data_IF_055400615626
#
_entry.id   IF_055400615626
#
_cell.length_a   1.000
_cell.length_b   1.000
_cell.length_c   1.000
_cell.angle_alpha   90.00
_cell.angle_beta   90.00
_cell.angle_gamma   90.00
#
_symmetry.space_group_name_H-M   'P 1'
#
loop_
_entity.id
_entity.type
_entity.pdbx_description
1 polymer ?
#
# COMPACT_ATOMS: atom_id res chain seq x y z
N UNK A 1 -59.48 23.14 -0.45
CA UNK A 1 -58.24 22.73 -0.72
C UNK A 1 -57.01 23.79 -0.73
N UNK A 2 -56.08 23.55 0.36
CA UNK A 2 -54.79 24.54 0.53
C UNK A 2 -53.33 23.01 0.85
N UNK A 3 -53.15 22.37 -0.35
CA UNK A 3 -52.01 21.72 0.12
C UNK A 3 -51.00 22.73 0.33
N UNK A 4 -50.28 22.53 1.69
CA UNK A 4 -49.02 23.13 2.21
C UNK A 4 -48.49 21.50 2.13
N UNK A 5 -47.40 21.70 0.95
CA UNK A 5 -46.46 20.08 0.77
C UNK A 5 -45.78 21.15 1.68
N UNK A 6 -45.08 20.12 2.67
CA UNK A 6 -43.62 20.18 3.53
C UNK A 6 -42.35 19.50 2.77
N UNK A 7 -41.74 20.75 1.96
CA UNK A 7 -40.86 19.89 1.01
C UNK A 7 -39.57 19.34 1.85
N UNK A 8 -39.29 18.23 2.47
CA UNK A 8 -38.55 17.60 3.57
C UNK A 8 -37.53 18.34 2.83
N UNK A 9 -36.42 19.46 2.89
CA UNK A 9 -35.42 19.60 2.88
C UNK A 9 -34.23 18.84 3.74
N UNK A 10 -34.73 17.69 3.28
CA UNK A 10 -33.01 16.96 3.72
C UNK A 10 -32.09 16.76 2.67
N UNK A 11 -31.59 18.27 3.21
CA UNK A 11 -30.37 17.92 2.18
C UNK A 11 -29.77 17.05 2.69
N UNK A 12 -29.36 16.13 1.99
CA UNK A 12 -27.75 15.38 2.44
C UNK A 12 -26.52 15.98 2.82
N UNK A 13 -26.42 16.02 3.41
CA UNK A 13 -25.18 16.02 4.01
C UNK A 13 -23.98 14.76 3.82
N UNK A 14 -24.12 14.75 2.09
CA UNK A 14 -22.82 14.03 1.50
C UNK A 14 -21.49 15.00 1.82
N UNK A 15 -21.31 13.76 3.08
CA UNK A 15 -19.93 14.21 3.85
C UNK A 15 -19.02 13.59 2.50
N UNK A 16 -17.86 14.39 2.32
CA UNK A 16 -17.14 14.33 1.02
C UNK A 16 -16.34 13.44 1.92
N UNK A 17 -16.45 12.03 1.84
CA UNK A 17 -15.25 11.12 2.02
C UNK A 17 -13.30 11.73 1.70
N UNK A 18 -13.42 12.70 2.40
CA UNK A 18 -12.17 13.13 2.10
C UNK A 18 -11.04 11.44 2.26
N UNK A 19 -10.72 10.91 0.85
CA UNK A 19 -9.68 9.67 1.40
C UNK A 19 -8.41 10.45 1.34
N UNK A 20 -8.20 10.70 2.29
CA UNK A 20 -6.96 10.75 3.34
C UNK A 20 -5.92 9.81 2.81
N UNK A 21 -4.67 9.95 1.92
CA UNK A 21 -3.98 9.15 1.02
C UNK A 21 -2.36 9.12 1.78
N UNK A 22 -1.69 8.63 2.33
CA UNK A 22 -0.37 8.72 2.71
C UNK A 22 0.58 8.29 1.78
N UNK A 23 1.85 8.63 1.21
CA UNK A 23 2.41 7.95 0.11
C UNK A 23 3.80 8.33 0.85
N UNK A 24 4.63 7.24 0.81
CA UNK A 24 5.69 6.71 1.34
C UNK A 24 6.98 6.28 0.06
N UNK A 25 7.90 7.06 -0.11
CA UNK A 25 9.04 6.55 -1.01
C UNK A 25 10.45 6.17 -0.73
N UNK A 26 10.84 5.19 -1.36
CA UNK A 26 12.26 4.75 -0.64
C UNK A 26 13.23 4.85 -2.27
N UNK A 27 14.42 5.34 -2.28
CA UNK A 27 15.45 5.26 -3.68
C UNK A 27 16.62 4.86 -2.82
N UNK A 28 16.58 3.66 -3.55
CA UNK A 28 18.33 3.20 -3.21
C UNK A 28 18.93 2.78 -4.62
N UNK A 29 19.80 3.84 -4.69
CA UNK A 29 20.45 3.77 -5.94
C UNK A 29 19.21 3.70 -7.48
N UNK A 30 19.25 2.60 -8.22
CA UNK A 30 18.45 2.44 -8.86
C UNK A 30 17.18 2.10 -8.69
N UNK A 31 17.03 1.47 -7.58
CA UNK A 31 16.14 1.17 -7.02
C UNK A 31 14.50 1.76 -6.47
N UNK A 32 13.38 1.97 -6.75
CA UNK A 32 12.52 2.97 -6.57
C UNK A 32 11.14 1.59 -5.85
N UNK A 33 10.62 2.14 -4.81
CA UNK A 33 9.74 1.35 -3.92
C UNK A 33 8.76 3.00 -3.47
N UNK A 34 7.42 2.20 -3.65
CA UNK A 34 6.25 3.29 -3.03
C UNK A 34 5.17 2.58 -2.71
N UNK A 35 4.67 3.68 -1.23
CA UNK A 35 3.78 2.73 -0.39
C UNK A 35 2.24 3.83 -0.26
N UNK A 36 1.65 3.82 -0.45
CA UNK A 36 0.28 4.21 -0.63
C UNK A 36 -0.67 3.78 0.89
N UNK A 37 -1.00 4.17 1.42
CA UNK A 37 -2.09 3.68 2.43
C UNK A 37 -3.26 4.67 2.62
N UNK A 38 -4.35 4.47 2.09
CA UNK A 38 -5.22 5.23 2.06
C UNK A 38 -6.88 4.68 2.74
N UNK A 39 -7.42 5.63 3.23
CA UNK A 39 -8.63 5.50 4.55
C UNK A 39 -9.80 5.47 3.66
N UNK A 40 -10.72 4.59 3.39
CA UNK A 40 -11.80 4.68 2.37
C UNK A 40 -12.76 4.05 3.59
N UNK A 41 -13.91 5.24 4.32
CA UNK A 41 -14.60 5.07 5.12
C UNK A 41 -13.96 4.23 6.69
N UNK A 42 -14.03 3.33 6.82
CA UNK A 42 -13.55 2.28 8.09
C UNK A 42 -12.14 1.77 7.51
N UNK A 43 -11.96 1.33 6.18
CA UNK A 43 -11.68 0.08 5.88
C UNK A 43 -10.39 1.16 5.34
N UNK A 44 -8.82 0.41 5.77
CA UNK A 44 -7.25 0.88 5.37
C UNK A 44 -6.97 0.23 3.62
N UNK A 45 -6.81 0.66 3.17
CA UNK A 45 -6.49 -0.04 1.70
C UNK A 45 -4.81 0.42 1.35
N UNK A 46 -4.20 -0.91 1.41
CA UNK A 46 -2.71 -0.53 0.88
C UNK A 46 -2.48 -0.77 -0.59
N UNK A 47 -1.54 0.51 -1.37
CA UNK A 47 -0.96 -0.29 -1.96
C UNK A 47 0.60 -0.09 -2.61
N UNK A 48 1.24 -1.02 -2.79
CA UNK A 48 2.78 -0.85 -3.04
C UNK A 48 3.12 -0.89 -4.25
N UNK A 49 4.44 -0.89 -4.94
CA UNK A 49 4.46 -0.93 -6.17
C UNK A 49 6.37 -0.68 -6.12
N UNK A 50 6.82 -1.51 -7.01
CA UNK A 50 8.72 -1.27 -7.05
C UNK A 50 8.91 -0.92 -8.75
N UNK A 51 9.94 -0.18 -8.87
CA UNK A 51 10.52 -0.56 -10.22
C UNK A 51 11.64 -0.37 -10.01
N UNK A 52 12.35 -1.79 -9.94
CA UNK A 52 13.82 -2.11 -10.13
C UNK A 52 15.06 -2.01 -11.08
N UNK A 53 15.54 -0.86 -11.39
CA UNK A 53 16.62 -0.89 -12.39
C UNK A 53 17.98 -1.69 -11.90
N UNK A 54 19.06 -2.46 -12.26
CA UNK A 54 19.77 -3.69 -11.22
C UNK A 54 21.01 -2.18 -11.33
N UNK A 55 21.51 -2.51 -10.30
CA UNK A 55 22.51 -1.81 -9.63
C UNK A 55 23.70 -2.21 -9.96
N UNK A 56 25.16 -1.42 -10.16
CA UNK A 56 26.51 -2.21 -10.35
C UNK A 56 26.52 -3.76 -9.94
N UNK A 57 25.97 -3.87 -8.57
CA UNK A 57 25.96 -5.42 -7.70
C UNK A 57 25.25 -6.13 -8.23
N UNK A 58 24.60 -5.94 -8.92
CA UNK A 58 23.16 -6.95 -9.90
C UNK A 58 23.64 -6.74 -10.94
N UNK A 59 24.64 -7.05 -12.01
CA UNK A 59 25.02 -6.75 -13.20
C UNK A 59 24.60 -8.30 -14.09
N UNK A 60 23.96 -8.30 -14.88
CA UNK A 60 23.46 -9.28 -15.85
C UNK A 60 22.01 -9.96 -15.42
N UNK A 61 21.15 -9.02 -14.11
CA UNK A 61 19.91 -8.98 -13.87
C UNK A 61 19.07 -8.14 -14.75
N UNK A 62 17.71 -8.35 -15.11
CA UNK A 62 17.17 -7.51 -15.65
C UNK A 62 16.16 -6.98 -14.51
N UNK A 63 15.54 -5.55 -15.28
CA UNK A 63 14.92 -4.75 -14.75
C UNK A 63 13.47 -5.23 -14.40
N UNK A 64 13.12 -4.76 -13.14
CA UNK A 64 11.37 -5.66 -13.32
C UNK A 64 10.69 -4.41 -12.60
N UNK A 65 9.26 -4.43 -11.93
CA UNK A 65 8.46 -4.05 -11.91
C UNK A 65 7.54 -4.79 -11.03
N UNK A 66 6.56 -4.81 -10.01
CA UNK A 66 5.89 -4.91 -9.64
C UNK A 66 4.83 -4.64 -8.47
N UNK A 67 3.67 -5.09 -8.72
CA UNK A 67 2.87 -4.11 -7.47
C UNK A 67 1.95 -5.26 -6.91
N UNK A 68 1.52 -5.04 -5.68
CA UNK A 68 0.42 -5.55 -4.81
C UNK A 68 -0.37 -4.45 -4.08
N UNK A 69 -1.87 -4.69 -4.25
CA UNK A 69 -2.70 -3.64 -3.35
C UNK A 69 -3.90 -4.56 -2.59
N UNK A 70 -4.39 -4.21 -1.93
CA UNK A 70 -5.64 -4.76 -0.95
C UNK A 70 -6.05 -3.97 0.03
N UNK A 71 -6.83 -4.52 0.73
CA UNK A 71 -7.11 -4.30 2.45
C UNK A 71 -6.18 -4.74 3.43
N UNK A 72 -5.61 -3.73 4.03
CA UNK A 72 -4.82 -4.00 4.92
C UNK A 72 -5.43 -3.64 6.73
N UNK A 73 -5.29 -4.46 7.53
CA UNK A 73 -5.73 -4.62 8.60
C UNK A 73 -4.57 -4.26 9.66
N UNK A 74 -5.18 -2.80 10.83
CA UNK A 74 -4.24 -2.72 11.85
C UNK A 74 -4.28 -3.66 12.92
N UNK A 75 -2.84 -4.17 13.10
CA UNK A 75 -2.44 -4.59 14.20
C UNK A 75 -1.61 -4.39 15.53
N UNK A 76 -1.23 -2.77 15.44
CA UNK A 76 -1.15 -1.78 16.63
C UNK A 76 -1.13 -1.04 16.19
N UNK A 77 -0.79 0.14 17.11
CA UNK A 77 -1.10 1.25 16.85
C UNK A 77 -0.53 1.95 15.43
N UNK A 78 1.00 1.24 15.05
CA UNK A 78 1.80 1.62 13.99
C UNK A 78 1.83 0.56 13.63
N UNK A 79 1.07 -0.48 13.11
CA UNK A 79 1.95 -2.00 12.31
C UNK A 79 0.15 -1.83 11.97
N UNK A 80 0.44 -2.23 10.18
CA UNK A 80 -0.83 -2.97 9.37
C UNK A 80 -0.47 -3.93 8.90
N UNK A 81 -1.30 -4.67 8.47
CA UNK A 81 -0.70 -5.89 7.66
C UNK A 81 -1.73 -6.12 6.51
N UNK A 82 -0.87 -5.74 5.18
CA UNK A 82 -1.30 -6.55 3.54
C UNK A 82 -1.17 -7.99 3.85
N UNK A 83 -2.73 -8.60 3.60
CA UNK A 83 -2.95 -9.90 3.20
C UNK A 83 -3.13 -10.59 1.86
N UNK A 84 -2.37 -10.73 1.18
CA UNK A 84 -3.13 -11.52 -0.90
C UNK A 84 -2.50 -12.52 -0.80
N UNK A 85 -4.20 -13.33 -1.24
CA UNK A 85 -3.96 -14.32 -1.55
C UNK A 85 -3.28 -14.67 -3.04
N UNK A 86 -2.48 -15.83 -3.13
CA UNK A 86 -1.86 -15.84 -4.73
C UNK A 86 -3.09 -17.01 -5.29
N UNK A 87 -3.17 -16.33 -6.80
CA UNK A 87 -4.11 -16.70 -7.23
C UNK A 87 -4.16 -18.54 -7.93
N UNK A 88 -5.26 -18.82 -7.92
CA UNK A 88 -5.57 -20.28 -7.35
C UNK A 88 -4.79 -21.62 -6.12
N UNK A 89 -4.29 -20.70 -5.77
CA UNK A 89 -3.54 -21.59 -4.16
C UNK A 89 -3.76 -21.09 -2.92
N UNK A 90 -3.98 -21.77 -1.79
CA UNK A 90 -4.00 -21.24 -0.27
C UNK A 90 -2.90 -20.85 0.33
N UNK A 91 -1.52 -20.33 -0.65
CA UNK A 91 -1.16 -19.60 -0.03
C UNK A 91 -1.22 -18.06 0.11
N UNK A 92 -0.46 -17.14 0.98
CA UNK A 92 -0.58 -15.76 0.85
C UNK A 92 0.37 -14.77 1.12
N UNK A 93 0.93 -14.18 0.19
CA UNK A 93 1.71 -12.91 0.45
C UNK A 93 1.22 -11.89 2.20
N UNK A 94 1.94 -11.98 2.70
CA UNK A 94 2.03 -10.62 3.63
C UNK A 94 2.53 -9.63 3.63
N UNK A 95 2.28 -8.36 3.47
CA UNK A 95 3.35 -7.57 3.64
C UNK A 95 2.94 -6.94 5.15
N UNK A 96 3.98 -6.90 6.07
CA UNK A 96 4.06 -6.24 7.42
C UNK A 96 4.53 -5.03 7.28
N UNK A 97 3.95 -3.83 7.34
CA UNK A 97 3.79 -2.12 7.24
C UNK A 97 4.24 -1.97 8.99
N UNK A 98 5.59 -1.22 9.26
CA UNK A 98 5.46 -0.93 10.10
C UNK A 98 5.72 1.12 10.08
N UNK A 99 4.60 1.44 10.63
CA UNK A 99 5.42 3.06 10.40
C UNK A 99 5.66 4.02 11.96
N UNK A 100 7.13 4.53 11.55
CA UNK A 100 7.73 5.17 12.07
C UNK A 100 7.07 6.79 12.42
N UNK A 101 7.95 7.72 13.02
CA UNK A 101 7.75 8.83 12.74
C UNK A 101 8.26 9.45 11.60
N UNK A 102 9.13 9.13 10.87
CA UNK A 102 9.74 9.50 9.86
C UNK A 102 9.05 8.77 8.52
N UNK A 103 8.49 7.67 8.36
CA UNK A 103 8.49 6.55 7.47
C UNK A 103 7.13 5.07 7.49
N UNK A 104 8.13 4.60 6.79
CA UNK A 104 7.55 2.75 6.88
C UNK A 104 8.31 2.20 6.63
N UNK A 105 8.75 1.12 7.33
CA UNK A 105 9.38 -0.15 6.72
C UNK A 105 8.62 -0.88 6.84
N UNK A 106 8.68 -2.03 5.51
CA UNK A 106 8.02 -3.18 5.23
C UNK A 106 8.69 -4.55 4.84
N UNK A 107 8.45 -4.88 5.88
CA UNK A 107 8.72 -6.67 5.44
C UNK A 107 7.64 -7.76 4.91
N UNK A 108 8.34 -8.43 3.83
CA UNK A 108 7.47 -9.64 3.21
C UNK A 108 7.22 -11.05 3.79
N UNK A 109 6.77 -11.68 3.76
CA UNK A 109 6.83 -12.63 3.56
C UNK A 109 7.04 -13.95 2.37
N UNK A 110 7.71 -15.44 2.49
CA UNK A 110 8.30 -15.60 1.41
C UNK A 110 7.72 -16.42 0.10
N UNK A 111 6.02 -15.97 0.48
CA UNK A 111 5.04 -16.26 -0.43
C UNK A 111 4.53 -14.83 -1.38
N UNK A 112 5.06 -14.17 -1.09
CA UNK A 112 5.12 -12.50 -1.88
C UNK A 112 6.38 -12.99 -3.45
N UNK A 113 6.81 -13.94 -3.27
CA UNK A 113 7.66 -14.25 -4.18
C UNK A 113 7.03 -14.95 -5.62
N UNK A 114 5.89 -14.92 -5.37
CA UNK A 114 5.09 -15.31 -5.99
C UNK A 114 4.06 -14.17 -7.16
N UNK A 115 4.65 -12.65 -6.46
CA UNK A 115 3.88 -11.79 -7.24
C UNK A 115 5.09 -10.72 -7.92
N UNK A 116 6.25 -11.45 -7.84
CA UNK A 116 7.08 -10.78 -7.86
C UNK A 116 8.68 -11.38 -8.98
N UNK A 117 9.16 -10.84 -9.29
CA UNK A 117 10.19 -11.32 -10.26
C UNK A 117 11.50 -10.91 -10.49
N UNK A 118 12.89 -11.30 -10.76
CA UNK A 118 14.34 -11.06 -10.77
C UNK A 118 14.45 -10.90 -9.40
N UNK A 119 14.58 -9.75 -9.72
CA UNK A 119 15.26 -8.36 -8.20
C UNK A 119 14.17 -8.30 -7.45
N UNK A 120 12.99 -8.01 -7.82
CA UNK A 120 12.00 -7.24 -7.02
C UNK A 120 11.54 -7.44 -6.05
N UNK A 121 11.36 -6.62 -4.84
CA UNK A 121 10.45 -7.39 -3.64
C UNK A 121 9.90 -6.24 -2.91
N UNK A 122 9.04 -6.37 -2.68
CA UNK A 122 8.28 -5.34 -1.25
C UNK A 122 8.77 -5.30 -0.42
N UNK A 123 10.05 -6.06 0.42
CA UNK A 123 10.36 -5.55 1.86
C UNK A 123 11.24 -4.32 0.82
N UNK A 124 11.21 -3.74 2.55
CA UNK A 124 12.50 -2.36 2.06
C UNK A 124 13.52 -2.51 2.73
N UNK A 125 14.23 -4.22 2.93
CA UNK A 125 15.82 -4.83 3.90
C UNK A 125 15.50 -3.86 4.80
N UNK A 126 14.88 -3.46 5.91
CA UNK A 126 15.29 -2.71 6.86
C UNK A 126 15.47 -1.50 6.65
N UNK A 127 15.55 -0.81 5.43
CA UNK A 127 15.45 0.94 4.93
C UNK A 127 14.37 1.79 4.95
N UNK A 128 13.76 2.60 5.63
CA UNK A 128 12.89 3.41 5.87
C UNK A 128 12.33 3.96 4.33
N UNK A 129 11.21 3.89 4.33
CA UNK A 129 10.77 4.35 3.14
C UNK A 129 9.79 6.25 3.68
N UNK A 130 10.27 7.23 3.10
CA UNK A 130 10.08 8.49 3.88
C UNK A 130 8.87 8.90 2.94
N UNK A 131 7.86 9.39 4.12
CA UNK A 131 6.54 9.83 3.80
C UNK A 131 6.74 11.37 2.93
N UNK A 132 6.22 11.26 1.85
CA UNK A 132 5.88 12.49 1.06
C UNK A 132 4.36 13.17 1.28
N UNK A 133 4.65 14.73 0.75
CA UNK A 133 3.31 15.17 0.87
C UNK A 133 2.59 15.71 -0.83
#
# INVERSE_FOLDING_TARGET
>A
MKKVLFAVVAMVLSTAAMAEADHYILRDGNHVQHLKIAKIGDDTHVAIDVDFEPNTSEQGKQACSADISGDAKWIGDKELVLKKQVDGERRHCLVNIKLTDKGAILDQSEDCNYFVTGICHFSSGGKELVKIR
#
